data_IF_745781807427
#
_entry.id   IF_745781807427
#
_cell.length_a   1.000
_cell.length_b   1.000
_cell.length_c   1.000
_cell.angle_alpha   90.00
_cell.angle_beta   90.00
_cell.angle_gamma   90.00
#
_symmetry.space_group_name_H-M   'P 1'
#
loop_
_entity.id
_entity.type
_entity.pdbx_description
1 polymer ?
#
# COMPACT_ATOMS: atom_id res chain seq x y z
N UNK A 1 29.23 10.77 -2.70
CA UNK A 1 28.44 10.90 -2.46
C UNK A 1 27.42 10.52 -1.36
N UNK A 2 27.56 11.39 -0.32
CA UNK A 2 26.86 10.80 0.90
C UNK A 2 26.08 10.09 0.80
N UNK A 3 25.56 8.58 1.26
CA UNK A 3 24.73 7.85 1.25
C UNK A 3 23.65 7.89 2.49
N UNK A 4 23.86 8.80 3.48
CA UNK A 4 23.65 9.35 4.20
C UNK A 4 22.04 10.09 3.95
N UNK A 5 22.32 11.28 2.95
CA UNK A 5 21.52 12.45 2.59
C UNK A 5 20.64 11.86 1.26
N UNK A 6 20.92 10.92 0.43
CA UNK A 6 20.24 9.98 -0.22
C UNK A 6 18.94 9.10 0.16
N UNK A 7 19.13 8.61 1.59
CA UNK A 7 18.19 8.25 2.36
C UNK A 7 17.02 8.94 2.91
N UNK A 8 17.50 10.45 3.94
CA UNK A 8 16.96 11.10 4.10
C UNK A 8 16.37 11.90 3.15
N UNK A 9 16.61 11.93 2.15
CA UNK A 9 15.86 12.51 0.81
C UNK A 9 14.58 11.61 0.45
N UNK A 10 14.65 10.21 0.25
CA UNK A 10 14.07 9.30 0.06
C UNK A 10 12.83 9.44 0.93
N UNK A 11 13.36 9.21 2.12
CA UNK A 11 12.29 9.40 3.14
C UNK A 11 11.48 10.22 3.05
N UNK A 12 11.93 11.72 3.21
CA UNK A 12 11.29 13.37 2.94
C UNK A 12 10.39 12.90 1.51
N UNK A 13 10.47 12.23 0.62
CA UNK A 13 9.86 11.94 -0.98
C UNK A 13 8.31 11.07 -0.54
N UNK A 14 8.74 9.79 0.33
CA UNK A 14 7.82 8.82 0.74
C UNK A 14 6.87 9.80 1.51
N UNK A 15 7.51 10.53 2.77
CA UNK A 15 6.65 10.92 3.88
C UNK A 15 5.72 12.31 3.23
N UNK A 16 6.06 12.73 2.00
CA UNK A 16 5.24 13.91 1.52
C UNK A 16 4.07 13.19 0.69
N UNK A 17 4.30 12.48 -0.12
CA UNK A 17 3.15 11.00 -0.41
C UNK A 17 2.52 10.29 0.04
N UNK A 18 2.72 10.17 1.18
CA UNK A 18 1.75 9.46 2.28
C UNK A 18 0.89 10.73 2.85
N UNK A 19 1.59 11.36 3.73
CA UNK A 19 0.87 13.12 3.71
C UNK A 19 -0.50 13.36 2.98
N UNK A 20 -0.36 13.31 1.38
CA UNK A 20 -1.16 13.57 0.02
C UNK A 20 -2.10 12.59 0.46
N UNK A 21 -2.32 11.17 0.73
CA UNK A 21 -3.20 10.35 0.63
C UNK A 21 -4.37 10.68 1.16
N UNK A 22 -4.49 11.35 2.28
CA UNK A 22 -5.53 11.53 3.20
C UNK A 22 -5.45 11.95 4.59
N UNK A 23 -6.82 11.52 5.22
CA UNK A 23 -6.84 11.76 6.56
C UNK A 23 -7.88 11.54 7.60
N UNK A 24 -7.50 10.87 8.53
CA UNK A 24 -9.31 10.89 9.18
C UNK A 24 -9.40 11.74 9.58
N UNK A 25 -10.98 12.27 9.46
CA UNK A 25 -11.72 13.48 10.24
C UNK A 25 -11.38 13.49 11.60
N UNK A 26 -11.07 15.01 11.79
CA UNK A 26 -11.05 15.05 13.66
C UNK A 26 -12.12 14.82 14.78
N UNK A 27 -13.34 15.06 13.93
CA UNK A 27 -14.58 14.99 14.38
C UNK A 27 -15.11 13.52 13.98
N UNK A 28 -15.40 12.71 15.11
CA UNK A 28 -16.33 11.00 14.65
C UNK A 28 -17.65 11.80 14.37
N UNK A 29 -17.80 10.63 13.08
CA UNK A 29 -19.25 10.94 12.91
C UNK A 29 -20.06 10.11 13.74
N UNK A 30 -21.57 10.88 13.86
CA UNK A 30 -22.53 10.66 14.56
C UNK A 30 -22.89 9.08 15.13
N UNK A 31 -22.25 8.11 14.35
CA UNK A 31 -21.61 6.81 14.98
C UNK A 31 -20.76 6.56 15.47
N UNK A 32 -19.83 7.59 15.93
CA UNK A 32 -18.63 7.37 16.40
C UNK A 32 -17.54 6.68 15.63
N UNK A 33 -18.03 6.95 14.47
CA UNK A 33 -16.89 6.34 13.40
C UNK A 33 -16.00 7.64 12.45
N UNK A 34 -14.92 7.18 12.97
CA UNK A 34 -14.02 8.51 11.85
C UNK A 34 -13.93 8.29 10.42
N UNK A 35 -14.40 9.03 9.77
CA UNK A 35 -14.25 8.78 8.17
C UNK A 35 -13.06 9.37 7.98
N UNK A 36 -12.93 8.70 6.96
CA UNK A 36 -11.15 8.71 6.13
C UNK A 36 -11.66 9.26 4.79
N UNK A 37 -11.47 10.60 4.64
CA UNK A 37 -11.08 11.65 3.84
C UNK A 37 -10.02 11.58 2.91
N UNK A 38 -10.06 11.38 1.37
CA UNK A 38 -9.36 11.13 0.63
C UNK A 38 -9.13 12.61 0.11
N UNK A 39 -7.19 12.81 0.01
CA UNK A 39 -6.63 13.26 -0.78
C UNK A 39 -6.44 13.92 -2.06
N UNK A 40 -6.84 14.95 -2.18
CA UNK A 40 -7.10 15.31 -3.67
C UNK A 40 -5.91 15.44 -4.97
N UNK A 41 -5.15 15.25 -4.19
CA UNK A 41 -3.93 14.57 -5.02
C UNK A 41 -3.66 13.04 -5.00
N UNK A 42 -4.62 12.48 -4.40
CA UNK A 42 -4.27 10.96 -3.67
C UNK A 42 -3.90 9.93 -4.74
N UNK A 43 -4.89 9.99 -5.96
CA UNK A 43 -4.64 8.86 -7.10
C UNK A 43 -2.88 9.53 -7.65
N UNK A 44 -2.77 10.84 -8.29
CA UNK A 44 -1.53 11.07 -8.31
C UNK A 44 -0.05 10.20 -7.18
N UNK A 45 0.04 10.76 -6.16
CA UNK A 45 0.79 9.96 -5.30
C UNK A 45 0.94 8.71 -5.29
N UNK A 46 -0.59 7.91 -5.17
CA UNK A 46 -0.91 6.16 -5.18
C UNK A 46 0.22 5.88 -6.23
N UNK A 47 -0.30 6.55 -7.65
CA UNK A 47 0.89 6.22 -8.73
C UNK A 47 2.47 6.70 -8.64
N UNK A 48 3.06 7.70 -8.05
CA UNK A 48 4.15 7.55 -7.52
C UNK A 48 4.93 6.69 -6.34
N UNK A 49 4.13 7.04 -5.52
CA UNK A 49 4.58 5.59 -4.50
C UNK A 49 4.79 4.25 -5.37
N UNK A 50 3.61 3.66 -6.48
CA UNK A 50 3.93 2.59 -7.47
C UNK A 50 5.39 2.97 -7.67
N UNK A 51 5.62 4.22 -8.77
CA UNK A 51 6.79 4.17 -9.49
C UNK A 51 7.95 4.22 -8.72
N UNK A 52 8.04 4.62 -7.58
CA UNK A 52 9.07 4.49 -6.12
C UNK A 52 9.55 3.04 -6.03
N UNK A 53 8.26 2.73 -5.87
CA UNK A 53 8.27 0.81 -5.23
C UNK A 53 9.08 -0.04 -6.52
N UNK A 54 8.60 0.16 -7.63
CA UNK A 54 9.25 -0.31 -8.94
C UNK A 54 10.44 -0.11 -9.28
N UNK A 55 11.18 1.32 -8.63
CA UNK A 55 12.82 1.40 -8.86
C UNK A 55 13.44 0.48 -7.47
N UNK A 56 12.80 0.89 -6.64
CA UNK A 56 13.47 0.25 -5.42
C UNK A 56 13.42 -1.18 -5.54
N UNK A 57 12.67 -2.18 -6.64
CA UNK A 57 12.65 -3.20 -6.73
C UNK A 57 13.72 -4.25 -7.40
N UNK A 58 14.54 -3.12 -7.98
CA UNK A 58 15.67 -3.49 -8.89
C UNK A 58 17.14 -3.33 -7.30
N UNK A 59 17.08 -2.94 -6.56
CA UNK A 59 18.03 -2.36 -5.27
C UNK A 59 17.95 -3.50 -4.27
N UNK A 60 19.10 -3.69 -3.69
CA UNK A 60 19.27 -5.01 -2.85
C UNK A 60 18.54 -4.40 -0.94
N UNK A 61 19.02 -3.04 -1.16
CA UNK A 61 18.71 -2.26 0.07
C UNK A 61 17.25 -1.68 0.19
N UNK A 62 16.04 -2.17 -0.41
CA UNK A 62 14.80 -1.78 -1.08
C UNK A 62 14.40 -0.42 0.52
N UNK A 63 15.34 0.31 0.19
CA UNK A 63 15.20 1.98 1.04
C UNK A 63 13.52 2.13 0.82
N UNK A 64 13.27 2.14 -0.35
CA UNK A 64 11.54 2.85 -0.22
C UNK A 64 10.66 1.53 0.41
N UNK A 65 10.72 0.20 0.00
CA UNK A 65 9.55 -0.30 0.94
C UNK A 65 9.81 -0.18 2.47
N UNK A 66 11.29 -0.37 2.89
CA UNK A 66 11.22 -0.31 4.48
C UNK A 66 10.75 1.21 4.88
N UNK A 67 10.86 2.21 4.05
CA UNK A 67 10.55 3.44 4.65
C UNK A 67 8.85 3.53 4.78
N UNK A 68 8.43 3.08 3.30
CA UNK A 68 6.74 2.82 3.31
C UNK A 68 6.31 1.92 4.70
N UNK A 69 6.80 0.94 5.07
CA UNK A 69 6.73 0.13 5.99
C UNK A 69 6.90 0.37 7.43
N UNK A 70 7.91 1.53 7.61
CA UNK A 70 8.19 2.56 9.20
C UNK A 70 6.40 3.20 8.89
N UNK A 71 6.06 3.65 8.04
CA UNK A 71 4.95 4.64 7.98
C UNK A 71 3.93 3.86 7.77
N UNK A 72 3.62 2.61 8.22
CA UNK A 72 2.44 1.66 8.37
C UNK A 72 1.29 2.13 7.26
N UNK A 73 1.65 2.13 6.24
CA UNK A 73 0.60 2.59 5.16
C UNK A 73 -0.60 1.78 5.27
N UNK A 74 -0.46 0.85 5.25
CA UNK A 74 -1.64 -0.22 5.01
C UNK A 74 -2.59 -0.06 6.10
N UNK A 75 -2.45 0.46 7.18
CA UNK A 75 -3.50 0.54 8.48
C UNK A 75 -3.95 2.28 8.40
N UNK A 76 -2.94 2.88 8.13
CA UNK A 76 -3.43 4.28 8.40
C UNK A 76 -3.81 5.27 7.30
N UNK A 77 -3.51 4.62 5.47
CA UNK A 77 -4.57 5.20 4.71
C UNK A 77 -5.08 4.42 3.37
N UNK A 78 -4.10 3.00 3.09
CA UNK A 78 -4.54 2.07 1.90
C UNK A 78 -5.64 1.80 2.32
N UNK A 79 -6.39 0.98 3.53
CA UNK A 79 -6.84 0.04 3.96
C UNK A 79 -8.37 1.33 4.13
N UNK A 80 -8.51 2.61 4.99
CA UNK A 80 -9.10 3.11 5.21
C UNK A 80 -9.64 4.19 3.97
N UNK A 81 -8.64 4.43 3.14
CA UNK A 81 -9.33 4.68 1.76
C UNK A 81 -9.61 3.85 0.94
N UNK A 82 -9.67 2.66 0.56
CA UNK A 82 -10.51 1.71 0.24
C UNK A 82 -11.81 1.46 0.47
N UNK A 83 -11.69 1.39 2.07
CA UNK A 83 -12.94 1.08 2.57
C UNK A 83 -14.06 2.25 2.81
N UNK A 84 -13.38 3.65 2.57
CA UNK A 84 -14.20 5.18 2.26
C UNK A 84 -15.28 4.71 0.65
N UNK A 85 -14.47 3.78 -0.07
CA UNK A 85 -15.49 3.27 -1.22
C UNK A 85 -16.04 2.39 -1.45
N UNK A 86 -16.19 2.11 0.24
CA UNK A 86 -17.32 0.27 0.51
C UNK A 86 -18.20 0.91 -0.25
N UNK A 87 -19.53 -0.07 -1.15
CA UNK A 87 -20.50 -0.27 -1.89
C UNK A 87 -20.65 0.46 -3.38
N UNK A 88 -19.85 1.26 -3.62
CA UNK A 88 -19.53 2.15 -4.35
C UNK A 88 -19.05 1.31 -5.53
N UNK A 89 -19.34 1.18 -6.52
CA UNK A 89 -19.38 0.74 -7.75
C UNK A 89 -19.12 2.29 -9.07
N UNK A 90 -18.13 2.83 -9.06
CA UNK A 90 -18.07 4.26 -9.37
C UNK A 90 -17.07 4.04 -10.31
N UNK A 91 -16.29 4.71 -11.75
CA UNK A 91 -15.29 4.86 -12.30
C UNK A 91 -14.13 5.41 -11.12
N UNK A 92 -14.47 6.14 -10.57
CA UNK A 92 -13.57 6.61 -9.64
C UNK A 92 -13.39 6.35 -8.58
N UNK A 93 -13.89 5.50 -7.70
CA UNK A 93 -13.66 4.04 -6.92
C UNK A 93 -12.80 3.44 -7.23
N UNK A 94 -13.41 2.85 -8.38
CA UNK A 94 -12.22 2.03 -8.63
C UNK A 94 -11.46 2.01 -9.68
N UNK A 95 -10.97 3.00 -9.82
CA UNK A 95 -9.86 3.92 -9.83
C UNK A 95 -8.64 4.10 -8.83
N UNK A 96 -9.21 4.52 -7.81
CA UNK A 96 -8.14 4.35 -6.05
C UNK A 96 -8.00 3.35 -5.85
N UNK A 97 -9.22 2.10 -5.85
CA UNK A 97 -9.16 0.78 -5.20
C UNK A 97 -7.72 0.23 -5.95
N UNK A 98 -8.05 0.03 -7.48
CA UNK A 98 -7.24 -0.09 -8.12
C UNK A 98 -5.91 0.10 -8.22
N UNK A 99 -5.56 1.49 -8.13
CA UNK A 99 -4.39 2.23 -7.64
C UNK A 99 -3.79 1.25 -6.24
N UNK A 100 -4.80 1.32 -5.19
CA UNK A 100 -4.06 0.60 -3.92
C UNK A 100 -3.97 -0.50 -4.10
N UNK A 101 -4.75 -1.64 -4.80
CA UNK A 101 -4.37 -2.70 -4.97
C UNK A 101 -2.82 -3.20 -5.85
N UNK A 102 -2.44 -2.08 -6.75
CA UNK A 102 -0.97 -2.32 -7.41
C UNK A 102 -0.22 -2.21 -6.87
N UNK A 103 -0.56 -1.20 -5.28
CA UNK A 103 0.89 -1.59 -4.17
C UNK A 103 0.87 -2.31 -3.70
N UNK A 104 0.06 -2.90 -3.18
CA UNK A 104 -0.49 -4.22 -1.95
C UNK A 104 0.36 -5.54 -3.12
N UNK A 105 0.73 -5.33 -4.39
CA UNK A 105 0.88 -6.47 -5.04
C UNK A 105 2.60 -6.87 -4.28
N UNK A 106 3.17 -5.21 -5.19
CA UNK A 106 4.77 -5.60 -4.84
C UNK A 106 5.18 -5.20 -3.16
N UNK A 107 3.86 -4.83 -2.34
CA UNK A 107 4.08 -4.65 -1.19
C UNK A 107 4.44 -6.06 0.10
N UNK A 108 3.49 -7.08 -0.67
CA UNK A 108 2.99 -8.43 -0.35
C UNK A 108 4.06 -9.67 -1.02
N UNK A 109 4.69 -9.15 -1.92
CA UNK A 109 5.06 -10.26 -2.84
C UNK A 109 5.83 -11.39 -1.84
N UNK A 110 6.27 -12.31 -1.99
CA UNK A 110 6.70 -13.87 -1.00
C UNK A 110 8.13 -13.20 -1.08
N UNK A 111 8.67 -13.24 0.28
CA UNK A 111 10.03 -13.82 -0.14
C UNK A 111 10.69 -15.36 -0.38
N UNK A 112 11.18 -14.96 -1.76
CA UNK A 112 11.26 -16.27 -1.74
C UNK A 112 13.17 -16.96 -1.09
N UNK A 113 12.68 -18.45 -0.72
CA UNK A 113 13.54 -19.24 0.03
C UNK A 113 14.43 -19.60 -1.17
N UNK A 114 15.56 -19.74 -1.32
CA UNK A 114 16.80 -20.41 -2.21
C UNK A 114 16.43 -21.66 -1.21
N UNK A 115 16.23 -22.79 -1.96
CA UNK A 115 16.66 -23.84 -1.64
C UNK A 115 18.13 -24.64 -1.78
N UNK A 116 18.98 -23.57 -2.64
CA UNK A 116 20.39 -23.97 -2.64
C UNK A 116 21.66 -23.20 -2.26
N UNK A 117 21.14 -21.73 -1.73
CA UNK A 117 21.84 -21.02 -1.05
C UNK A 117 22.48 -21.14 0.20
N UNK A 118 23.89 -21.92 0.48
CA UNK A 118 24.30 -21.90 1.56
C UNK A 118 25.19 -20.38 2.29
N UNK A 119 24.82 -19.66 1.16
CA UNK A 119 24.88 -18.10 1.48
C UNK A 119 23.66 -17.96 2.59
N UNK A 120 23.76 -18.13 3.89
CA UNK A 120 22.54 -17.45 4.74
C UNK A 120 22.10 -15.98 4.68
N UNK A 121 20.66 -15.91 3.29
CA UNK A 121 20.28 -14.83 3.17
C UNK A 121 20.02 -14.30 4.58
N UNK A 122 20.70 -13.41 5.15
CA UNK A 122 20.29 -12.71 6.31
C UNK A 122 19.44 -11.75 6.31
N UNK A 123 17.61 -12.68 5.95
CA UNK A 123 16.55 -12.27 6.08
C UNK A 123 16.83 -10.85 7.09
N UNK A 124 16.29 -9.66 7.00
CA UNK A 124 16.41 -8.57 7.82
C UNK A 124 15.04 -9.36 8.75
N UNK A 125 14.91 -9.37 10.04
CA UNK A 125 13.78 -10.20 10.52
C UNK A 125 12.77 -8.90 11.05
N UNK A 126 13.13 -7.45 10.26
CA UNK A 126 12.16 -6.90 11.06
C UNK A 126 11.47 -6.76 8.72
N UNK A 127 11.51 -7.51 8.33
CA UNK A 127 11.04 -7.47 7.31
C UNK A 127 9.25 -8.77 7.26
N UNK A 128 9.63 -9.70 8.33
CA UNK A 128 8.65 -10.68 8.23
C UNK A 128 7.62 -10.27 9.27
N UNK A 129 8.00 -9.07 10.31
CA UNK A 129 7.36 -8.39 10.98
C UNK A 129 6.64 -7.10 10.41
N UNK A 130 7.07 -6.98 9.21
CA UNK A 130 6.41 -5.95 8.10
C UNK A 130 5.03 -6.52 7.64
N UNK A 131 5.34 -7.73 6.79
CA UNK A 131 3.99 -8.95 6.84
C UNK A 131 3.15 -9.53 7.77
N UNK A 132 3.68 -9.50 8.64
CA UNK A 132 2.62 -10.01 9.94
C UNK A 132 2.00 -8.58 10.15
N UNK A 133 2.06 -7.65 9.65
CA UNK A 133 1.25 -6.06 10.29
C UNK A 133 0.91 -6.01 8.97
N UNK A 134 1.59 -6.47 7.58
CA UNK A 134 0.07 -5.96 6.64
C UNK A 134 -0.45 -7.16 6.25
N UNK A 135 -0.32 -8.09 6.53
CA UNK A 135 -1.62 -9.05 6.63
C UNK A 135 -2.90 -8.77 8.03
N UNK A 136 -2.31 -8.29 8.99
CA UNK A 136 -3.37 -8.21 10.06
C UNK A 136 -4.20 -6.88 9.71
N UNK A 137 -3.26 -5.57 8.61
CA UNK A 137 -4.66 -4.67 8.40
C UNK A 137 -5.55 -5.56 7.17
N UNK A 138 -4.93 -5.57 6.10
CA UNK A 138 -5.35 -6.67 4.83
C UNK A 138 -6.39 -7.43 5.49
N UNK A 139 -6.80 -7.99 6.85
CA UNK A 139 -7.45 -8.77 7.39
C UNK A 139 -8.94 -7.92 7.76
N UNK A 140 -8.87 -6.88 7.97
CA UNK A 140 -10.17 -6.34 8.06
C UNK A 140 -11.54 -6.58 7.32
N UNK A 141 -12.51 -6.21 7.87
CA UNK A 141 -13.78 -6.55 7.41
C UNK A 141 -14.06 -5.40 6.25
N UNK A 142 -14.68 -6.17 5.28
CA UNK A 142 -14.71 -4.98 4.15
C UNK A 142 -13.64 -4.78 2.77
N UNK A 143 -12.52 -5.05 3.89
CA UNK A 143 -11.40 -5.30 2.41
C UNK A 143 -11.00 -5.91 1.41
N UNK A 144 -11.11 -7.01 1.31
CA UNK A 144 -11.71 -8.34 0.15
C UNK A 144 -13.10 -7.75 -0.77
N UNK A 145 -14.04 -7.56 -0.13
CA UNK A 145 -15.51 -7.51 -0.27
C UNK A 145 -15.06 -6.32 -1.41
N UNK A 146 -14.52 -5.45 -1.13
CA UNK A 146 -14.23 -4.14 -2.13
C UNK A 146 -13.26 -4.23 -3.26
N UNK A 147 -12.10 -5.07 -2.76
CA UNK A 147 -11.30 -5.92 -3.47
C UNK A 147 -11.78 -6.87 -4.88
N UNK A 148 -12.88 -7.84 -4.58
CA UNK A 148 -13.46 -8.61 -5.34
C UNK A 148 -14.38 -8.10 -6.05
N UNK A 149 -15.52 -7.05 -5.48
CA UNK A 149 -16.20 -6.31 -6.32
C UNK A 149 -15.42 -5.39 -7.58
N UNK A 150 -14.43 -5.33 -7.53
CA UNK A 150 -13.36 -4.58 -8.36
C UNK A 150 -13.29 -5.46 -9.33
N UNK A 151 -13.00 -6.47 -8.98
CA UNK A 151 -12.46 -7.75 -10.42
C UNK A 151 -13.76 -8.65 -11.09
N UNK A 152 -15.15 -8.55 -10.12
CA UNK A 152 -16.19 -8.52 -10.28
C UNK A 152 -16.26 -8.18 -12.22
N UNK A 153 -16.28 -7.52 -12.73
CA UNK A 153 -16.81 -7.16 -14.13
C UNK A 153 -15.65 -7.57 -15.15
N UNK A 154 -14.63 -7.65 -14.93
CA UNK A 154 -13.77 -8.65 -15.49
C UNK A 154 -14.15 -9.66 -15.90
N UNK A 155 -14.02 -10.68 -14.84
CA UNK A 155 -14.44 -11.89 -14.66
C UNK A 155 -16.08 -12.22 -15.58
N UNK A 156 -16.64 -11.54 -15.79
CA UNK A 156 -17.91 -11.50 -15.85
C UNK A 156 -17.60 -11.54 -17.75
N UNK A 157 -16.65 -10.94 -18.28
CA UNK A 157 -16.62 -11.47 -19.74
C UNK A 157 -16.12 -12.70 -20.10
N UNK A 158 -16.47 -13.56 -20.97
CA UNK A 158 -16.61 -14.86 -21.16
C UNK A 158 -15.04 -15.02 -22.02
N UNK A 159 -14.13 -16.04 -21.34
CA UNK A 159 -12.83 -16.15 -22.17
C UNK A 159 -13.32 -16.54 -23.66
N UNK A 160 -12.66 -15.99 -24.77
CA UNK A 160 -12.75 -16.60 -26.10
C UNK A 160 -12.11 -17.16 -26.78
#
# INVERSE_FOLDING_TARGET
MDTTDDRVETRNYILSLCSALGAHEELPSADGTRQYSVGDEALACLRDLKRAIRVDSEYKEKTVLNTIAEFNIIESDIVPLMLSFEGQSTEIANRFILACVELLVPMTWPIEKSLDDEEEDEYDPNMIDCYRKYKLGLLKPGVFEVILRLVEPAVRIPYR
#
